data_IF_833864921774
#
_entry.id   IF_833864921774
#
_cell.length_a   1.000
_cell.length_b   1.000
_cell.length_c   1.000
_cell.angle_alpha   90.00
_cell.angle_beta   90.00
_cell.angle_gamma   90.00
#
_symmetry.space_group_name_H-M   'P 1'
#
loop_
_entity.id
_entity.type
_entity.pdbx_description
1 polymer ?
#
# COMPACT_ATOMS: atom_id res chain seq x y z
N UNK A 1 -25.56 28.57 -43.29
CA UNK A 1 -25.84 27.24 -41.81
C UNK A 1 -25.22 26.42 -41.61
N UNK A 2 -25.18 25.62 -42.70
CA UNK A 2 -24.12 24.36 -42.85
C UNK A 2 -22.82 24.37 -42.25
N UNK A 3 -22.20 25.31 -42.79
CA UNK A 3 -20.65 25.65 -41.90
C UNK A 3 -20.69 26.09 -40.18
N UNK A 4 -21.70 26.49 -40.16
CA UNK A 4 -21.91 27.59 -38.76
C UNK A 4 -22.34 26.27 -37.91
N UNK A 5 -22.70 24.94 -37.94
CA UNK A 5 -23.46 23.84 -37.36
C UNK A 5 -22.21 22.98 -37.24
N UNK A 6 -21.48 22.51 -38.39
CA UNK A 6 -20.28 22.39 -38.48
C UNK A 6 -19.09 22.48 -37.21
N UNK A 7 -19.00 23.65 -37.26
CA UNK A 7 -17.91 24.33 -36.67
C UNK A 7 -18.32 24.23 -35.31
N UNK A 8 -19.78 24.61 -34.91
CA UNK A 8 -19.84 24.17 -33.32
C UNK A 8 -20.13 23.00 -33.17
N UNK A 9 -20.36 21.80 -33.94
CA UNK A 9 -19.97 20.51 -34.09
C UNK A 9 -18.46 19.95 -33.70
N UNK A 10 -17.66 20.41 -34.49
CA UNK A 10 -16.36 20.24 -33.58
C UNK A 10 -15.96 21.20 -32.77
N UNK A 11 -16.25 22.11 -32.43
CA UNK A 11 -15.83 22.89 -30.73
C UNK A 11 -16.46 22.08 -29.95
N UNK A 12 -17.48 21.48 -29.75
CA UNK A 12 -18.18 20.27 -29.08
C UNK A 12 -17.58 19.27 -28.76
N UNK A 13 -16.92 18.58 -30.57
CA UNK A 13 -16.22 17.21 -30.05
C UNK A 13 -14.39 17.47 -29.45
N UNK A 14 -14.17 18.81 -29.85
CA UNK A 14 -12.70 18.99 -28.88
C UNK A 14 -13.28 18.77 -27.76
N UNK A 15 -13.61 19.95 -27.54
CA UNK A 15 -13.99 20.08 -25.53
C UNK A 15 -14.35 18.62 -24.71
N UNK A 16 -14.86 17.51 -25.81
CA UNK A 16 -15.62 16.50 -25.21
C UNK A 16 -14.10 15.84 -25.04
N UNK A 17 -13.32 15.62 -25.96
CA UNK A 17 -12.11 15.32 -26.12
C UNK A 17 -11.27 15.76 -25.27
N UNK A 18 -11.25 16.90 -24.59
CA UNK A 18 -9.98 17.70 -24.02
C UNK A 18 -10.63 17.29 -22.60
N UNK A 19 -11.83 17.07 -22.00
CA UNK A 19 -12.63 16.96 -20.77
C UNK A 19 -12.30 15.43 -20.92
N UNK A 20 -12.44 14.68 -21.89
CA UNK A 20 -11.94 13.38 -21.28
C UNK A 20 -10.54 12.79 -21.20
N UNK A 21 -9.78 13.21 -22.04
CA UNK A 21 -8.27 13.77 -21.73
C UNK A 21 -7.89 14.31 -20.15
N UNK A 22 -8.18 15.52 -19.92
CA UNK A 22 -8.34 15.53 -18.39
C UNK A 22 -8.87 14.55 -17.53
N UNK A 23 -10.08 14.16 -17.90
CA UNK A 23 -10.62 13.07 -16.57
C UNK A 23 -9.57 11.62 -16.55
N UNK A 24 -8.87 11.40 -17.93
CA UNK A 24 -8.21 10.07 -18.06
C UNK A 24 -6.94 10.60 -17.24
N UNK A 25 -6.56 11.90 -17.22
CA UNK A 25 -5.38 11.94 -16.52
C UNK A 25 -5.61 11.91 -15.11
N UNK A 26 -6.73 12.75 -14.13
CA UNK A 26 -6.78 13.27 -12.94
C UNK A 26 -7.24 11.53 -12.30
N UNK A 27 -7.90 10.73 -13.43
CA UNK A 27 -8.16 9.46 -12.76
C UNK A 27 -7.25 8.06 -13.13
N UNK A 28 -5.80 8.43 -13.79
CA UNK A 28 -5.21 6.93 -13.63
C UNK A 28 -3.65 7.78 -14.07
N UNK A 29 -2.75 9.13 -14.29
CA UNK A 29 -2.09 9.49 -13.39
C UNK A 29 -0.87 8.82 -15.05
N UNK A 30 -1.23 8.89 -16.42
CA UNK A 30 -0.08 8.30 -16.86
C UNK A 30 1.46 8.31 -16.86
N UNK A 31 2.03 7.30 -16.56
CA UNK A 31 3.54 7.67 -16.86
C UNK A 31 4.43 6.68 -17.94
N UNK A 32 5.45 7.65 -18.10
CA UNK A 32 6.20 7.10 -19.62
C UNK A 32 6.76 5.96 -18.65
N UNK A 33 7.10 4.62 -19.46
CA UNK A 33 7.89 3.64 -19.29
C UNK A 33 9.37 4.43 -18.70
N UNK A 34 10.27 4.69 -17.83
CA UNK A 34 11.31 4.74 -17.32
C UNK A 34 12.94 3.67 -17.63
N UNK A 35 13.26 4.14 -18.71
CA UNK A 35 14.86 3.08 -19.07
C UNK A 35 16.00 3.44 -18.17
N UNK A 36 16.00 3.57 -16.91
CA UNK A 36 16.91 3.83 -16.11
C UNK A 36 17.37 2.26 -15.51
N UNK A 37 18.72 2.34 -15.31
CA UNK A 37 19.00 1.00 -14.64
C UNK A 37 19.29 1.11 -13.08
N UNK A 38 17.71 -0.12 -13.01
CA UNK A 38 17.72 -0.40 -11.57
C UNK A 38 18.54 -0.93 -10.54
N UNK A 39 18.78 -0.03 -9.75
CA UNK A 39 19.84 -0.61 -8.21
C UNK A 39 18.71 -1.13 -7.47
N UNK A 40 19.29 -2.20 -7.52
CA UNK A 40 18.65 -3.56 -6.34
C UNK A 40 19.49 -3.62 -5.26
N UNK A 41 19.07 -3.72 -4.31
CA UNK A 41 19.51 -4.01 -2.97
C UNK A 41 20.26 -5.51 -3.12
N UNK A 42 21.33 -5.75 -2.59
CA UNK A 42 22.04 -6.88 -2.23
C UNK A 42 21.07 -7.67 -1.50
N UNK A 43 19.88 -8.55 -1.72
CA UNK A 43 19.26 -9.06 -0.98
C UNK A 43 19.15 -10.79 -1.08
N UNK A 44 19.82 -11.62 0.10
CA UNK A 44 19.52 -12.94 -0.63
C UNK A 44 18.22 -13.26 -0.68
N UNK A 45 17.68 -13.91 -1.59
CA UNK A 45 16.47 -14.78 -1.98
C UNK A 45 16.38 -15.94 -0.57
N UNK A 46 17.57 -16.63 -0.22
CA UNK A 46 17.16 -17.30 0.75
C UNK A 46 16.75 -16.86 1.94
N UNK A 47 16.81 -15.89 1.94
CA UNK A 47 16.49 -15.12 3.70
C UNK A 47 15.30 -14.89 3.48
N UNK A 48 14.61 -14.16 2.28
CA UNK A 48 13.23 -13.98 2.41
C UNK A 48 12.24 -15.41 2.04
N UNK A 49 12.79 -16.11 1.42
CA UNK A 49 12.31 -17.53 1.60
C UNK A 49 12.55 -18.23 2.98
N UNK A 50 13.08 -17.85 3.89
CA UNK A 50 13.32 -18.43 4.93
C UNK A 50 12.12 -17.59 6.00
N UNK A 51 12.32 -15.75 6.01
CA UNK A 51 11.19 -15.61 6.10
C UNK A 51 9.39 -15.49 6.26
N UNK A 52 9.04 -16.07 4.97
CA UNK A 52 8.20 -17.15 4.48
C UNK A 52 7.34 -17.97 4.98
N UNK A 53 8.37 -18.77 4.37
CA UNK A 53 8.43 -20.19 5.09
C UNK A 53 7.49 -20.47 6.61
N UNK A 54 8.44 -19.37 7.79
CA UNK A 54 8.30 -19.63 8.67
C UNK A 54 6.67 -19.13 9.19
N UNK A 55 6.53 -17.60 8.58
CA UNK A 55 5.18 -16.97 8.80
C UNK A 55 4.19 -18.14 8.31
N UNK A 56 4.31 -18.77 7.07
CA UNK A 56 3.66 -20.07 6.93
C UNK A 56 3.36 -20.78 7.51
N UNK A 57 4.39 -21.95 8.03
CA UNK A 57 4.40 -22.79 9.11
C UNK A 57 3.63 -22.60 10.10
N UNK A 58 3.80 -21.42 10.89
CA UNK A 58 2.72 -21.26 12.33
C UNK A 58 1.29 -21.60 11.70
N UNK A 59 0.53 -21.39 10.13
CA UNK A 59 -0.62 -22.34 10.18
C UNK A 59 -0.94 -23.71 10.18
N UNK A 60 0.50 -24.61 10.19
CA UNK A 60 0.34 -25.93 10.21
C UNK A 60 0.33 -26.64 11.36
N UNK A 61 0.48 -25.76 12.50
CA UNK A 61 1.59 -26.08 13.87
C UNK A 61 -0.04 -25.86 15.11
N UNK A 62 -0.63 -24.75 14.92
CA UNK A 62 -1.63 -24.29 15.80
C UNK A 62 -3.36 -23.80 15.12
N UNK A 63 -3.87 -24.86 15.65
CA UNK A 63 -5.58 -25.06 15.44
C UNK A 63 -6.55 -23.97 16.00
N UNK A 64 -5.86 -23.10 16.72
CA UNK A 64 -6.62 -22.07 16.85
C UNK A 64 -6.35 -20.43 16.68
N UNK A 65 -7.17 -19.39 16.72
CA UNK A 65 -6.68 -18.41 15.68
C UNK A 65 -5.94 -17.82 16.60
N UNK A 66 -6.42 -17.59 17.95
CA UNK A 66 -5.45 -16.70 18.96
C UNK A 66 -4.87 -17.39 19.27
N UNK A 67 -3.88 -18.43 19.39
CA UNK A 67 -2.34 -19.06 19.29
C UNK A 67 -1.90 -18.63 18.08
N UNK A 68 -2.55 -18.61 17.12
CA UNK A 68 -2.15 -18.31 15.65
C UNK A 68 -1.53 -17.10 15.54
N UNK A 69 -2.78 -16.12 16.18
CA UNK A 69 -2.14 -14.56 16.10
C UNK A 69 -1.26 -14.25 17.15
N UNK A 70 -1.28 -14.54 18.13
CA UNK A 70 -0.18 -14.60 19.24
C UNK A 70 1.17 -15.18 18.77
N UNK A 71 1.64 -16.31 17.60
CA UNK A 71 2.43 -17.07 17.27
C UNK A 71 3.04 -16.07 15.80
N UNK A 72 2.03 -15.36 15.28
CA UNK A 72 2.69 -14.74 13.96
C UNK A 72 3.17 -13.19 15.03
N UNK A 73 2.41 -12.62 15.82
CA UNK A 73 2.77 -11.45 16.69
C UNK A 73 4.14 -11.53 17.24
N UNK A 74 4.50 -12.62 17.84
CA UNK A 74 5.31 -12.91 18.82
C UNK A 74 7.31 -13.07 17.55
N UNK A 75 6.66 -13.61 16.33
CA UNK A 75 7.32 -13.96 15.40
C UNK A 75 7.75 -12.70 14.66
N UNK A 76 6.24 -11.88 14.02
CA UNK A 76 7.01 -10.68 13.77
C UNK A 76 8.16 -9.57 14.28
N UNK A 77 7.87 -9.58 15.69
CA UNK A 77 8.66 -9.07 17.03
C UNK A 77 9.78 -9.44 16.90
N UNK A 78 9.92 -10.88 17.01
CA UNK A 78 11.43 -11.29 17.31
C UNK A 78 12.30 -10.75 16.30
N UNK A 79 11.71 -10.96 14.58
CA UNK A 79 12.64 -10.65 13.48
C UNK A 79 12.22 -8.99 13.53
N UNK A 80 11.89 -8.55 13.78
CA UNK A 80 12.02 -7.21 13.96
C UNK A 80 12.84 -6.38 15.18
N UNK A 81 12.57 -7.41 15.87
CA UNK A 81 13.64 -6.47 17.47
C UNK A 81 14.73 -6.24 17.63
N UNK A 82 15.17 -6.50 16.14
CA UNK A 82 16.61 -5.97 16.03
C UNK A 82 16.97 -4.79 14.88
N UNK A 83 15.58 -4.18 14.59
CA UNK A 83 15.37 -2.80 13.50
C UNK A 83 15.20 -1.76 14.11
N UNK A 84 15.72 -1.06 14.84
CA UNK A 84 14.92 0.11 15.48
C UNK A 84 14.59 0.08 16.56
N UNK A 85 12.96 0.91 17.10
CA UNK A 85 12.12 0.89 17.54
C UNK A 85 11.16 0.03 17.62
N UNK A 86 10.72 -1.04 18.25
CA UNK A 86 10.10 -1.81 18.21
C UNK A 86 8.96 -1.56 19.31
N UNK A 87 7.42 -1.79 19.20
CA UNK A 87 6.69 -1.71 20.66
C UNK A 87 5.36 -2.19 20.18
N UNK A 88 4.91 -3.12 21.25
CA UNK A 88 3.60 -3.87 21.14
C UNK A 88 2.17 -3.46 21.92
N UNK A 89 1.51 -2.65 21.40
CA UNK A 89 -0.25 -2.21 22.11
C UNK A 89 -0.84 -3.38 21.78
N UNK A 90 -1.28 -4.23 23.14
CA UNK A 90 -1.99 -5.19 23.31
C UNK A 90 -3.89 -4.13 22.38
N UNK A 91 -4.72 -4.61 21.80
CA UNK A 91 -6.26 -3.46 21.65
C UNK A 91 -7.14 -4.47 21.80
N UNK A 92 -8.27 -3.91 22.42
CA UNK A 92 -9.42 -4.68 22.07
C UNK A 92 -9.87 -5.59 20.85
N UNK A 93 -10.63 -6.20 21.78
CA UNK A 93 -11.46 -7.00 20.91
C UNK A 93 -10.32 -8.44 19.73
N UNK A 94 -9.25 -8.68 20.42
CA UNK A 94 -8.10 -9.92 20.04
C UNK A 94 -6.64 -9.28 19.23
N UNK A 95 -7.65 -7.98 18.81
CA UNK A 95 -6.80 -7.72 17.65
C UNK A 95 -5.17 -6.84 18.40
N UNK A 96 -4.09 -7.31 17.80
CA UNK A 96 -2.75 -6.65 18.04
C UNK A 96 -2.22 -5.14 17.36
N UNK A 97 -1.35 -4.76 18.02
CA UNK A 97 -0.66 -3.76 17.11
C UNK A 97 1.03 -3.85 17.27
N UNK A 98 1.47 -4.01 16.13
CA UNK A 98 2.81 -4.10 16.49
C UNK A 98 3.56 -2.46 15.47
N UNK A 99 4.49 -2.21 16.54
CA UNK A 99 5.25 -0.54 15.61
C UNK A 99 6.40 -1.04 15.75
N UNK A 100 7.01 -0.45 14.67
CA UNK A 100 8.76 -0.25 14.11
C UNK A 100 8.74 1.03 13.49
N UNK A 101 9.68 1.82 14.31
CA UNK A 101 10.25 3.42 13.69
C UNK A 101 11.98 2.66 13.42
N UNK A 102 12.06 2.91 12.14
CA UNK A 102 13.87 3.10 11.56
C UNK A 102 14.18 3.81 11.00
N UNK A 103 15.48 4.66 11.31
CA UNK A 103 15.88 5.97 10.97
C UNK A 103 15.66 7.07 12.07
N UNK A 104 16.17 8.20 11.30
CA UNK A 104 16.29 9.68 12.61
C UNK A 104 14.42 10.18 13.01
N UNK A 105 14.10 10.55 14.10
CA UNK A 105 12.95 10.98 14.20
C UNK A 105 12.88 12.39 13.65
N UNK A 106 13.90 13.24 13.52
CA UNK A 106 13.94 14.47 12.63
C UNK A 106 13.44 14.43 10.98
N UNK A 107 13.51 13.25 11.02
CA UNK A 107 13.23 13.19 9.37
C UNK A 107 12.05 13.15 8.74
N UNK A 108 11.99 13.70 7.42
CA UNK A 108 10.47 13.29 6.95
C UNK A 108 9.93 11.88 7.25
N UNK A 109 8.90 11.64 7.24
CA UNK A 109 8.16 10.43 7.69
C UNK A 109 7.19 9.40 6.25
N UNK A 110 7.95 8.18 6.24
CA UNK A 110 6.94 7.38 5.56
C UNK A 110 6.26 6.54 6.71
N UNK A 111 4.83 7.26 6.77
CA UNK A 111 4.15 6.25 7.37
C UNK A 111 3.67 4.47 6.62
N UNK A 112 3.62 3.47 7.38
CA UNK A 112 3.31 2.44 6.58
C UNK A 112 2.09 1.02 7.29
N UNK A 113 1.13 1.57 6.70
CA UNK A 113 -0.14 0.48 7.59
C UNK A 113 0.26 -0.91 6.50
N UNK A 114 0.05 -1.81 8.05
CA UNK A 114 -0.25 -3.43 7.23
C UNK A 114 -1.20 -4.05 7.97
N UNK A 115 -2.64 -4.17 7.44
CA UNK A 115 -3.32 -4.86 7.53
C UNK A 115 -2.74 -6.30 7.58
N UNK A 116 -2.62 -7.57 8.63
CA UNK A 116 -2.16 -8.75 8.65
C UNK A 116 -3.43 -9.42 9.02
N UNK A 117 -4.01 -10.41 7.72
CA UNK A 117 -5.30 -11.22 8.67
C UNK A 117 -4.90 -12.69 9.11
N UNK A 118 -5.30 -13.11 9.72
CA UNK A 118 -5.02 -14.34 10.57
C UNK A 118 -6.71 -14.97 10.09
N UNK A 119 -5.99 -15.97 9.32
CA UNK A 119 -7.45 -17.13 8.85
C UNK A 119 -7.02 -18.55 9.33
N UNK A 120 -7.45 -19.69 9.24
CA UNK A 120 -7.42 -21.01 9.21
C UNK A 120 -5.81 -21.59 8.06
N UNK A 121 -6.08 -21.05 6.82
CA UNK A 121 -4.91 -21.28 6.08
C UNK A 121 -3.97 -19.96 6.00
N UNK A 122 -2.83 -20.01 5.41
CA UNK A 122 -1.66 -18.72 5.35
C UNK A 122 -2.62 -18.30 4.11
N UNK A 123 -2.50 -16.62 4.71
CA UNK A 123 -2.96 -16.13 3.51
C UNK A 123 -1.53 -15.17 3.00
N UNK A 124 -1.34 -16.31 1.66
CA UNK A 124 0.22 -15.72 1.13
C UNK A 124 0.79 -14.44 1.00
N UNK A 125 -0.41 -13.62 0.42
CA UNK A 125 -0.28 -12.29 0.15
C UNK A 125 0.22 -11.37 1.10
N UNK A 126 -0.45 -11.93 2.53
CA UNK A 126 -0.08 -11.07 3.68
C UNK A 126 1.60 -11.73 4.07
N UNK A 127 1.68 -13.26 4.14
CA UNK A 127 2.73 -13.73 4.79
C UNK A 127 4.26 -13.32 3.31
N UNK A 128 4.21 -12.76 2.10
CA UNK A 128 4.93 -12.22 1.14
C UNK A 128 5.29 -10.91 1.77
N UNK A 129 4.18 -10.07 1.62
CA UNK A 129 4.34 -8.66 1.82
C UNK A 129 4.89 -8.84 3.17
N UNK A 130 4.58 -9.80 4.44
CA UNK A 130 5.38 -9.47 5.95
C UNK A 130 7.31 -9.23 5.93
N UNK A 131 7.36 -10.49 5.03
CA UNK A 131 8.57 -11.11 4.61
C UNK A 131 9.47 -10.02 4.01
N UNK A 132 8.59 -9.10 2.72
CA UNK A 132 9.40 -8.21 2.32
C UNK A 132 9.60 -6.91 3.42
N UNK A 133 8.75 -6.96 4.21
CA UNK A 133 8.87 -5.89 5.09
C UNK A 133 9.99 -5.88 5.94
N UNK A 134 10.01 -7.12 6.44
CA UNK A 134 10.84 -7.45 7.43
C UNK A 134 12.04 -7.19 6.56
N UNK A 135 12.47 -7.65 5.26
CA UNK A 135 13.86 -7.84 4.50
C UNK A 135 13.64 -6.12 4.65
N UNK A 136 13.35 -4.68 4.62
CA UNK A 136 13.14 -3.17 4.28
C UNK A 136 13.44 -2.79 5.63
N UNK A 137 12.98 -3.24 6.42
CA UNK A 137 13.49 -2.62 8.05
C UNK A 137 14.57 -3.36 8.67
N UNK A 138 15.25 -4.34 7.92
CA UNK A 138 16.96 -4.93 8.08
C UNK A 138 17.85 -4.28 7.19
N UNK A 139 17.46 -3.84 6.03
CA UNK A 139 18.15 -3.09 4.83
C UNK A 139 18.33 -1.80 5.28
N UNK A 140 17.32 -1.04 5.78
CA UNK A 140 17.46 0.35 6.29
C UNK A 140 17.90 0.50 7.87
N UNK A 141 18.37 -0.34 8.39
CA UNK A 141 18.75 -0.57 9.70
C UNK A 141 20.41 -0.78 9.63
N UNK A 142 21.37 -1.43 8.44
CA UNK A 142 22.28 -1.18 7.97
C UNK A 142 22.55 -0.23 7.20
N UNK A 143 21.96 0.59 6.90
CA UNK A 143 22.17 2.20 6.03
C UNK A 143 21.62 3.40 6.93
N UNK A 144 22.07 4.13 7.48
CA UNK A 144 22.51 5.57 8.52
C UNK A 144 21.87 6.31 7.81
N UNK A 145 21.76 6.28 6.36
CA UNK A 145 22.23 7.55 5.41
C UNK A 145 20.51 8.11 5.17
N UNK A 146 19.05 6.96 5.25
CA UNK A 146 18.20 7.48 4.65
C UNK A 146 17.39 8.93 4.69
N UNK A 147 17.11 9.39 3.84
CA UNK A 147 16.49 10.70 4.14
C UNK A 147 15.22 11.09 4.82
N UNK A 148 14.33 9.49 4.73
CA UNK A 148 13.30 9.43 5.86
C UNK A 148 13.19 8.42 6.92
N UNK A 149 12.58 8.39 7.82
CA UNK A 149 12.20 7.64 9.03
C UNK A 149 10.87 6.42 8.33
N UNK A 150 11.05 5.10 8.36
CA UNK A 150 9.83 4.44 8.06
C UNK A 150 9.33 4.69 9.62
N UNK A 151 7.77 4.54 9.70
CA UNK A 151 6.98 4.54 10.20
C UNK A 151 6.16 3.09 9.77
N UNK A 152 6.07 1.48 10.71
CA UNK A 152 5.64 0.84 10.23
C UNK A 152 4.76 0.19 11.52
N UNK A 153 3.32 0.22 11.00
CA UNK A 153 2.29 -0.12 12.09
C UNK A 153 1.86 -1.34 11.42
N UNK A 154 2.36 -2.52 11.86
CA UNK A 154 1.66 -3.56 11.51
C UNK A 154 0.40 -3.69 12.35
N UNK A 155 -0.64 -4.12 12.09
CA UNK A 155 -2.37 -4.62 12.59
C UNK A 155 -2.64 -6.01 12.19
N UNK A 156 -2.64 -6.73 13.63
CA UNK A 156 -2.75 -8.33 12.71
C UNK A 156 -4.32 -8.53 13.63
N UNK A 157 -4.81 -8.99 12.75
CA UNK A 157 -6.57 -9.32 12.65
C UNK A 157 -6.53 -10.68 13.10
N UNK A 158 -7.40 -10.92 13.58
CA UNK A 158 -8.44 -12.37 13.62
C UNK A 158 -9.64 -12.25 12.51
N UNK A 159 -9.57 -13.29 11.82
CA UNK A 159 -10.36 -13.05 10.90
C UNK A 159 -12.39 -12.72 11.40
N UNK A 160 -12.31 -12.95 12.94
CA UNK A 160 -13.70 -12.66 13.48
C UNK A 160 -14.22 -11.04 13.61
N UNK A 161 -14.94 -10.73 12.76
CA UNK A 161 -15.22 -9.26 13.50
C UNK A 161 -14.53 -8.41 12.48
N UNK A 162 -13.54 -8.97 11.69
CA UNK A 162 -12.23 -8.36 10.63
C UNK A 162 -12.83 -6.89 10.06
N UNK A 163 -13.91 -6.88 9.37
CA UNK A 163 -14.51 -5.72 8.65
C UNK A 163 -14.87 -4.59 9.87
N UNK A 164 -15.12 -4.57 10.84
CA UNK A 164 -14.95 -3.63 12.40
C UNK A 164 -13.58 -2.96 12.57
N UNK A 165 -12.29 -4.35 12.76
CA UNK A 165 -11.96 -4.50 13.07
C UNK A 165 -10.72 -3.38 11.98
N UNK A 166 -10.72 -3.57 10.98
CA UNK A 166 -9.96 -2.81 9.75
C UNK A 166 -10.42 -1.56 10.05
N UNK A 167 -11.97 -1.37 10.31
CA UNK A 167 -12.32 0.24 10.32
C UNK A 167 -11.97 1.09 12.18
N UNK A 168 -11.84 0.02 12.87
CA UNK A 168 -11.42 0.54 14.01
C UNK A 168 -9.48 0.81 14.48
N UNK A 169 -8.82 -0.07 13.12
CA UNK A 169 -7.24 0.23 13.11
C UNK A 169 -7.09 0.94 12.66
N UNK A 170 -7.62 1.46 11.42
CA UNK A 170 -7.46 2.53 10.62
C UNK A 170 -7.89 4.02 11.11
N UNK A 171 -8.80 4.10 12.08
CA UNK A 171 -9.25 5.00 13.08
C UNK A 171 -8.18 5.31 13.75
N UNK A 172 -7.55 4.22 14.78
CA UNK A 172 -7.05 4.32 15.83
C UNK A 172 -5.51 4.85 15.03
N UNK A 173 -5.04 4.50 13.93
CA UNK A 173 -3.74 5.04 13.31
C UNK A 173 -4.23 6.28 12.72
N UNK A 174 -4.99 6.55 12.28
CA UNK A 174 -5.30 8.30 11.88
C UNK A 174 -5.37 8.96 13.18
N UNK A 175 -5.79 8.81 13.60
CA UNK A 175 -5.98 9.32 14.95
C UNK A 175 -4.47 9.72 15.83
N UNK A 176 -3.79 8.49 15.97
CA UNK A 176 -2.37 8.52 16.21
C UNK A 176 -1.36 9.56 15.62
N UNK A 177 -1.41 8.93 14.16
CA UNK A 177 -0.95 10.43 13.46
C UNK A 177 -1.23 11.60 13.18
N UNK A 178 -2.41 12.03 13.43
CA UNK A 178 -2.85 13.36 13.30
C UNK A 178 -2.13 14.06 13.94
N UNK A 179 -1.57 15.39 13.52
CA UNK A 179 -0.83 16.42 13.95
C UNK A 179 0.72 15.86 14.29
N UNK A 180 0.86 14.72 13.80
CA UNK A 180 2.28 13.97 13.40
C UNK A 180 2.57 14.20 11.99
N UNK A 181 2.10 13.97 11.38
CA UNK A 181 1.77 14.12 9.87
C UNK A 181 2.19 15.34 9.04
N UNK A 182 3.62 15.59 8.54
CA UNK A 182 3.82 16.87 8.25
C UNK A 182 4.00 17.04 6.55
N UNK A 183 3.86 18.02 6.10
CA UNK A 183 4.46 18.20 4.39
C UNK A 183 5.31 17.69 3.94
N UNK A 184 4.99 16.81 3.20
CA UNK A 184 6.25 15.59 2.29
C UNK A 184 6.14 14.45 3.00
N UNK A 185 5.23 14.53 4.04
CA UNK A 185 5.10 12.93 4.43
C UNK A 185 4.15 12.17 3.43
N UNK A 186 4.62 10.69 3.43
CA UNK A 186 3.68 9.75 3.00
C UNK A 186 3.32 8.80 3.69
N UNK A 187 2.00 8.21 3.36
CA UNK A 187 1.27 7.18 3.74
C UNK A 187 0.62 6.08 3.23
N UNK A 188 0.97 4.74 3.16
CA UNK A 188 1.34 3.60 2.55
C UNK A 188 0.15 2.84 3.54
N UNK A 189 -1.01 2.51 2.69
CA UNK A 189 -1.89 1.18 3.44
C UNK A 189 -1.52 0.15 2.26
N UNK A 190 -1.56 -1.45 3.42
CA UNK A 190 -1.60 -2.24 2.86
C UNK A 190 -2.52 -3.35 3.52
N UNK A 191 -3.28 -3.52 2.34
CA UNK A 191 -4.47 -4.87 3.05
C UNK A 191 -4.59 -6.39 2.18
N UNK A 192 -3.90 -6.41 2.04
CA UNK A 192 -3.54 -8.36 1.05
C UNK A 192 -4.57 -8.93 1.40
N UNK A 193 -4.95 -9.57 0.30
CA UNK A 193 -6.52 -10.23 0.56
C UNK A 193 -7.99 -9.60 0.19
N UNK A 194 -7.29 -8.40 0.50
CA UNK A 194 -8.87 -7.15 0.42
C UNK A 194 -9.09 -6.32 -0.81
N UNK A 195 -10.34 -6.20 -1.36
CA UNK A 195 -10.75 -5.18 -2.27
C UNK A 195 -11.00 -3.96 -2.19
N UNK A 196 -9.93 -3.61 -1.53
CA UNK A 196 -10.20 -1.71 -1.01
C UNK A 196 -9.96 -1.02 -2.81
N UNK A 197 -10.80 0.14 -2.22
CA UNK A 197 -12.05 0.57 -1.66
C UNK A 197 -13.15 -0.04 -2.10
N UNK A 198 -14.45 -1.03 -1.18
CA UNK A 198 -14.69 -2.43 -2.03
C UNK A 198 -16.17 -1.52 -2.95
N UNK A 199 -16.15 -0.34 -2.98
CA UNK A 199 -17.07 0.41 -3.39
C UNK A 199 -17.02 0.30 -5.10
N UNK A 200 -15.77 -0.19 -5.24
CA UNK A 200 -15.24 -0.24 -6.85
C UNK A 200 -15.45 -1.24 -7.45
N UNK A 201 -15.25 -2.69 -6.82
CA UNK A 201 -15.97 -3.54 -6.35
C UNK A 201 -17.25 -4.46 -6.64
N UNK A 202 -17.70 -3.89 -5.37
CA UNK A 202 -19.37 -4.45 -4.92
C UNK A 202 -20.66 -3.48 -5.20
N UNK A 203 -20.85 -2.65 -5.98
CA UNK A 203 -21.54 -1.37 -6.39
C UNK A 203 -21.72 -1.39 -7.95
N UNK A 204 -23.28 -1.35 -7.75
CA UNK A 204 -23.37 -1.10 -9.72
C UNK A 204 -23.11 0.25 -9.91
N UNK A 205 -23.44 1.20 -8.86
CA UNK A 205 -22.93 2.98 -9.25
C UNK A 205 -21.41 2.96 -9.40
N UNK A 206 -20.61 1.86 -9.69
CA UNK A 206 -18.84 2.62 -9.73
C UNK A 206 -19.01 1.37 -10.96
N UNK A 207 -19.55 0.69 -11.67
CA UNK A 207 -19.28 -0.45 -12.48
C UNK A 207 -18.40 -0.17 -13.61
N UNK A 208 -18.46 1.79 -14.24
CA UNK A 208 -17.93 2.20 -15.12
C UNK A 208 -16.15 2.22 -14.48
N UNK A 209 -16.12 2.43 -13.22
CA UNK A 209 -14.70 2.50 -12.99
C UNK A 209 -13.60 0.93 -13.44
N UNK A 210 -14.96 0.15 -13.58
CA UNK A 210 -14.52 -1.45 -13.98
C UNK A 210 -12.98 -1.47 -14.99
N UNK A 211 -13.63 -0.35 -15.89
CA UNK A 211 -12.47 -0.32 -17.11
C UNK A 211 -11.17 0.10 -17.06
N UNK A 212 -11.36 0.66 -15.79
CA UNK A 212 -10.03 1.88 -15.02
C UNK A 212 -9.16 1.13 -14.14
N UNK A 213 -9.97 -0.17 -13.21
CA UNK A 213 -9.77 -0.54 -12.35
C UNK A 213 -8.24 -1.25 -12.54
N UNK A 214 -6.57 -0.96 -11.72
CA UNK A 214 -6.09 -1.75 -12.48
C UNK A 214 -5.94 -3.07 -12.31
N UNK A 215 -5.68 -4.00 -13.31
CA UNK A 215 -5.74 -5.37 -13.63
C UNK A 215 -4.97 -5.97 -12.63
N UNK A 216 -5.21 -7.36 -12.61
CA UNK A 216 -4.33 -8.24 -11.72
C UNK A 216 -3.16 -8.40 -12.56
N UNK A 217 -2.92 -8.61 -13.84
CA UNK A 217 -1.52 -8.64 -14.75
C UNK A 217 -0.33 -7.45 -14.02
N UNK A 218 -0.76 -6.51 -13.18
CA UNK A 218 0.09 -5.19 -13.07
C UNK A 218 1.10 -5.75 -11.55
N UNK A 219 2.06 -4.85 -11.87
CA UNK A 219 3.45 -5.31 -10.58
C UNK A 219 2.87 -4.31 -9.28
N UNK A 220 2.28 -3.53 -9.61
CA UNK A 220 1.85 -2.77 -8.62
C UNK A 220 0.77 -1.74 -8.55
N UNK A 221 -0.40 -1.89 -7.81
CA UNK A 221 -1.99 -0.95 -8.00
C UNK A 221 -1.90 -0.20 -6.87
N UNK A 222 -2.09 0.76 -7.42
CA UNK A 222 -2.11 2.35 -6.87
C UNK A 222 -3.50 2.95 -6.35
N UNK A 223 -3.91 3.10 -5.21
CA UNK A 223 -5.92 3.89 -5.15
C UNK A 223 -5.50 5.17 -4.00
N UNK A 224 -5.64 6.38 -4.23
CA UNK A 224 -5.88 7.27 -3.72
C UNK A 224 -7.14 7.87 -3.84
N UNK A 225 -7.16 9.16 -3.37
CA UNK A 225 -8.49 10.25 -3.71
C UNK A 225 -7.93 11.25 -4.54
N UNK A 226 -8.82 11.37 -5.31
CA UNK A 226 -8.93 12.15 -6.41
C UNK A 226 -8.27 13.97 -6.07
N UNK A 227 -8.14 14.18 -4.89
CA UNK A 227 -7.05 15.55 -4.75
C UNK A 227 -5.56 14.92 -4.80
N UNK A 228 -5.01 14.04 -4.38
CA UNK A 228 -3.97 13.22 -4.60
C UNK A 228 -3.72 13.28 -6.02
N UNK A 229 -3.73 13.20 -6.67
CA UNK A 229 -2.86 12.88 -8.41
C UNK A 229 -1.63 13.01 -8.45
N UNK A 230 -1.07 14.04 -7.98
CA UNK A 230 0.49 14.57 -8.09
C UNK A 230 1.36 13.57 -7.22
N UNK A 231 0.83 13.27 -6.01
CA UNK A 231 1.44 12.55 -4.93
C UNK A 231 1.39 11.06 -5.93
N UNK A 232 -0.03 10.74 -6.57
CA UNK A 232 0.12 9.63 -6.86
C UNK A 232 1.35 9.24 -8.16
N UNK A 233 1.23 10.02 -8.98
CA UNK A 233 2.02 10.84 -10.17
C UNK A 233 3.68 10.25 -9.47
N UNK A 234 3.49 10.83 -9.39
CA UNK A 234 5.26 11.04 -8.41
C UNK A 234 5.33 9.39 -7.77
N UNK A 235 4.34 9.01 -7.06
CA UNK A 235 5.05 7.70 -6.69
C UNK A 235 5.27 6.37 -7.76
N UNK A 236 3.92 6.55 -8.71
CA UNK A 236 4.09 5.75 -9.64
C UNK A 236 5.64 6.12 -10.61
N UNK A 237 5.93 7.48 -10.84
CA UNK A 237 7.39 7.44 -11.54
C UNK A 237 8.51 6.90 -10.11
N UNK A 238 8.50 7.02 -9.05
CA UNK A 238 9.65 7.17 -8.31
C UNK A 238 9.56 5.27 -8.15
N UNK A 239 8.61 4.43 -8.06
CA UNK A 239 8.51 3.12 -8.37
C UNK A 239 9.23 2.54 -9.77
N UNK A 240 8.30 3.46 -10.84
CA UNK A 240 8.98 2.81 -12.22
C UNK A 240 10.45 3.22 -12.04
N UNK A 241 10.85 4.38 -11.47
CA UNK A 241 12.63 4.19 -11.58
C UNK A 241 13.29 3.35 -10.87
N UNK A 242 12.56 2.26 -10.10
CA UNK A 242 12.99 1.59 -9.03
C UNK A 242 12.87 0.37 -9.69
N UNK A 243 12.34 0.30 -10.90
CA UNK A 243 12.20 -0.93 -11.66
C UNK A 243 11.28 -1.77 -11.61
N UNK A 244 9.84 -1.02 -10.83
CA UNK A 244 8.37 -1.23 -10.94
C UNK A 244 8.33 -1.25 -12.48
N UNK A 245 7.87 -2.64 -13.16
CA UNK A 245 7.94 -1.92 -14.68
C UNK A 245 6.46 -1.93 -15.22
N UNK A 246 5.28 -2.18 -14.24
CA UNK A 246 3.63 -1.98 -14.00
C UNK A 246 3.16 -1.84 -13.33
N UNK A 247 3.13 -0.24 -13.23
CA UNK A 247 2.71 0.44 -11.96
C UNK A 247 1.34 1.56 -12.57
N UNK A 248 0.07 0.60 -11.98
CA UNK A 248 -0.68 1.18 -12.41
C UNK A 248 -1.70 1.94 -11.15
N UNK A 249 -2.61 2.62 -11.83
CA UNK A 249 -2.90 3.71 -10.38
C UNK A 249 -4.35 4.07 -10.72
N UNK A 250 -5.46 4.38 -10.08
CA UNK A 250 -6.88 5.18 -9.72
C UNK A 250 -6.77 5.97 -8.92
N UNK A 251 -7.15 7.48 -9.01
CA UNK A 251 -7.80 7.77 -8.13
C UNK A 251 -9.20 7.76 -7.97
N UNK A 252 -9.71 7.32 -6.60
CA UNK A 252 -11.32 7.28 -6.22
C UNK A 252 -11.82 8.52 -5.42
N UNK A 253 -13.00 9.00 -6.49
CA UNK A 253 -13.80 10.27 -6.07
C UNK A 253 -14.13 10.10 -4.48
N UNK A 254 -13.83 10.62 -3.48
CA UNK A 254 -14.49 9.88 -2.43
C UNK A 254 -15.39 10.89 -1.59
N UNK A 255 -15.70 12.07 -2.14
CA UNK A 255 -17.20 13.08 -2.31
C UNK A 255 -18.20 12.36 -2.89
N UNK A 256 -18.46 11.58 -3.67
CA UNK A 256 -19.53 10.76 -3.98
C UNK A 256 -20.16 10.34 -2.88
N UNK A 257 -21.95 11.03 -2.66
CA UNK A 257 -22.78 9.93 -1.96
C UNK A 257 -22.50 8.40 -2.43
N UNK A 258 -23.43 7.74 -1.20
CA UNK A 258 -23.21 6.75 -1.14
C UNK A 258 -21.72 5.40 -1.17
N UNK A 259 -20.74 6.00 -1.17
CA UNK A 259 -19.26 5.81 -0.21
C UNK A 259 -19.81 4.65 0.93
N UNK A 260 -19.89 3.67 0.97
CA UNK A 260 -19.36 2.56 2.57
C UNK A 260 -18.61 3.55 2.81
N UNK A 261 -18.26 3.26 4.62
CA UNK A 261 -17.56 3.32 5.07
C UNK A 261 -16.17 2.18 4.74
N UNK A 262 -14.97 2.33 4.93
CA UNK A 262 -13.83 1.32 4.14
C UNK A 262 -12.59 1.86 5.25
N UNK A 263 -11.66 1.54 5.66
CA UNK A 263 -10.55 1.56 5.96
C UNK A 263 -10.07 2.40 5.72
N UNK A 264 -9.57 2.81 4.33
CA UNK A 264 -9.22 3.99 3.25
C UNK A 264 -9.72 5.06 3.45
N UNK A 265 -10.93 4.99 3.75
CA UNK A 265 -12.27 6.46 3.48
C UNK A 265 -11.32 7.00 4.93
N UNK A 266 -11.47 6.54 6.35
CA UNK A 266 -11.31 7.12 7.52
C UNK A 266 -10.05 7.74 7.53
N UNK A 267 -8.86 7.44 6.82
CA UNK A 267 -7.76 8.56 6.41
C UNK A 267 -7.95 9.71 5.43
N UNK A 268 -8.97 9.83 4.49
CA UNK A 268 -9.19 10.52 3.77
C UNK A 268 -10.35 11.87 3.94
N UNK A 269 -11.32 11.14 5.07
CA UNK A 269 -12.38 11.74 6.20
C UNK A 269 -11.16 12.95 6.98
N UNK A 270 -10.36 12.53 7.39
CA UNK A 270 -9.07 13.12 7.96
C UNK A 270 -7.88 14.27 7.44
N UNK A 271 -8.52 14.11 6.16
CA UNK A 271 -7.43 15.08 5.05
C UNK A 271 -5.82 14.54 4.82
N UNK A 272 -5.77 12.76 5.90
CA UNK A 272 -4.45 12.13 5.24
C UNK A 272 -4.27 11.60 4.27
N UNK A 273 -3.49 11.99 3.34
CA UNK A 273 -3.19 11.52 1.58
C UNK A 273 -3.07 10.04 1.83
N UNK A 274 -3.61 9.43 2.40
CA UNK A 274 -3.58 8.08 2.75
C UNK A 274 -3.81 7.28 0.96
N UNK A 275 -2.46 6.43 0.79
CA UNK A 275 -2.43 5.65 -0.66
C UNK A 275 -2.59 3.94 -0.32
N UNK A 276 -3.47 3.33 -0.95
CA UNK A 276 -3.46 1.95 -0.66
C UNK A 276 -2.67 1.22 -1.73
N UNK A 277 -1.49 0.72 -1.44
CA UNK A 277 -0.92 -0.32 -2.52
C UNK A 277 -0.97 -1.49 -1.88
N UNK A 278 -0.93 -2.01 -3.36
CA UNK A 278 -1.35 -3.93 -4.24
C UNK A 278 -0.43 -4.15 -4.80
N UNK A 279 1.10 -4.61 -4.41
CA UNK A 279 2.17 -5.26 -4.56
C UNK A 279 1.55 -6.47 -5.37
N UNK A 280 0.88 -6.86 -6.00
CA UNK A 280 0.55 -7.90 -6.87
C UNK A 280 1.96 -8.88 -7.43
N UNK A 281 3.40 -7.91 -7.80
CA UNK A 281 4.37 -8.70 -8.12
C UNK A 281 5.05 -9.46 -6.99
N UNK A 282 4.39 -9.65 -5.93
CA UNK A 282 4.73 -10.41 -4.94
C UNK A 282 4.23 -11.81 -5.08
N UNK A 283 3.01 -12.08 -5.06
CA UNK A 283 2.63 -13.10 -5.74
C UNK A 283 2.51 -14.27 -6.80
N UNK A 284 3.28 -13.15 -7.77
CA UNK A 284 3.38 -13.48 -9.07
C UNK A 284 4.81 -14.45 -9.01
N UNK A 285 5.94 -14.08 -8.61
CA UNK A 285 7.13 -14.24 -8.59
C UNK A 285 7.43 -15.23 -7.83
N UNK A 286 8.22 -16.44 -7.91
CA UNK A 286 8.58 -17.72 -7.00
C UNK A 286 9.92 -17.52 -6.94
N UNK A 287 10.59 -17.02 -7.60
CA UNK A 287 12.10 -16.43 -7.52
C UNK A 287 12.55 -15.65 -6.60
N UNK A 288 11.71 -14.49 -6.11
CA UNK A 288 12.07 -13.38 -5.21
C UNK A 288 12.34 -12.13 -6.14
N UNK A 289 12.95 -12.39 -7.00
CA UNK A 289 13.27 -10.98 -7.50
C UNK A 289 12.11 -10.08 -7.41
N UNK A 290 11.12 -9.86 -7.95
CA UNK A 290 9.69 -9.68 -7.50
C UNK A 290 9.68 -8.55 -6.07
N UNK A 291 10.13 -9.45 -5.48
CA UNK A 291 10.11 -9.48 -4.30
C UNK A 291 11.53 -7.97 -3.60
N UNK A 292 12.46 -8.60 -4.40
CA UNK A 292 13.61 -7.64 -4.45
C UNK A 292 13.66 -6.22 -4.91
N UNK A 293 12.78 -6.20 -6.07
CA UNK A 293 12.62 -5.39 -6.94
C UNK A 293 11.55 -4.10 -5.63
N UNK A 294 10.59 -4.90 -5.49
CA UNK A 294 9.97 -4.35 -4.69
C UNK A 294 10.58 -3.93 -3.21
N UNK A 295 11.20 -4.78 -2.58
CA UNK A 295 11.59 -3.87 -1.25
C UNK A 295 12.61 -3.11 -1.44
N UNK A 296 13.65 -3.10 -2.85
CA UNK A 296 14.47 -2.12 -2.98
C UNK A 296 13.89 -0.75 -3.89
N UNK A 297 12.43 -0.64 -4.33
CA UNK A 297 11.86 0.53 -4.39
C UNK A 297 11.15 1.37 -3.06
N UNK A 298 10.32 0.48 -2.23
CA UNK A 298 10.17 0.96 -1.30
C UNK A 298 11.58 1.90 -0.33
N UNK A 299 12.75 1.02 -0.70
CA UNK A 299 14.00 1.54 -0.10
C UNK A 299 14.41 2.79 -0.92
N UNK A 300 14.16 2.85 -1.84
CA UNK A 300 14.89 4.02 -2.47
C UNK A 300 13.70 5.19 -2.21
N UNK A 301 12.28 5.07 -1.95
CA UNK A 301 11.60 5.79 -1.26
C UNK A 301 11.82 6.35 -0.07
N UNK A 302 12.80 5.43 1.00
CA UNK A 302 13.01 6.22 2.01
C UNK A 302 14.43 6.76 2.01
N UNK A 303 15.44 6.17 1.05
CA UNK A 303 16.94 7.01 0.65
C UNK A 303 16.55 8.07 -0.25
N UNK A 304 15.56 9.00 -0.93
CA UNK A 304 15.91 10.17 -1.60
C UNK A 304 14.81 10.69 -1.06
N UNK A 305 13.42 10.17 -0.31
CA UNK A 305 12.83 11.14 -0.09
C UNK A 305 11.99 11.73 -0.61
N UNK A 306 11.31 10.97 -1.79
CA UNK A 306 10.51 11.26 -2.49
C UNK A 306 9.06 10.96 -2.41
#
# INVERSE_FOLDING_TARGET
MVRWALSRISDLLLALLLAALVLWFLLTQPVFPHAGKVQLLPLKPETLAADLKQLTSIHDNDPDDQVRLKAILDYLYLALSGTGVVDVVGRGNGQKLLTVKVGKDSSRKLFMVFHYVVTETPMLEAAELASTLIALCRSLTADSGAEMQLNLSIFIHPYQGLSAGLLNASLYHAESIQGRFGEGDWLLVFAPGFRLPDALYASEQWRYFSLLLPRSSDELALFGRMTDALRLRQLKVAFGKAGIRDTESLNVPTSFGGMPESALKVYWDRQLPAILARPDILIKDKNFDGHIRFVSALYLLLDKGI
#
